data_IF_655542545647
#
_entry.id   IF_655542545647
#
_cell.length_a   1.000
_cell.length_b   1.000
_cell.length_c   1.000
_cell.angle_alpha   90.00
_cell.angle_beta   90.00
_cell.angle_gamma   90.00
#
_symmetry.space_group_name_H-M   'P 1'
#
loop_
_entity.id
_entity.type
_entity.pdbx_description
1 polymer ?
#
# COMPACT_ATOMS: atom_id res chain seq x y z
N UNK A 1 20.24 18.56 -14.78
CA UNK A 1 19.23 19.23 -14.39
C UNK A 1 18.01 17.80 -14.97
N UNK A 2 17.88 17.53 -15.76
CA UNK A 2 16.33 16.65 -16.36
C UNK A 2 16.46 15.10 -16.01
N UNK A 3 17.02 14.79 -15.09
CA UNK A 3 17.22 13.43 -14.88
C UNK A 3 16.72 13.53 -13.01
N UNK A 4 16.34 14.68 -12.54
CA UNK A 4 16.35 15.36 -11.26
C UNK A 4 14.44 15.33 -11.13
N UNK A 5 14.33 15.91 -12.22
CA UNK A 5 12.67 16.17 -12.60
C UNK A 5 11.88 14.58 -12.63
N UNK A 6 12.54 13.77 -13.97
CA UNK A 6 11.93 12.95 -14.00
C UNK A 6 11.59 12.00 -12.55
N UNK A 7 12.87 12.06 -12.28
CA UNK A 7 12.96 11.32 -10.55
C UNK A 7 11.98 11.61 -9.31
N UNK A 8 11.91 13.12 -9.27
CA UNK A 8 11.12 13.69 -8.79
C UNK A 8 9.73 13.57 -8.90
N UNK A 9 9.35 13.44 -10.63
CA UNK A 9 8.09 13.10 -10.85
C UNK A 9 7.31 11.76 -10.30
N UNK A 10 8.56 10.27 -9.89
CA UNK A 10 8.38 9.00 -10.09
C UNK A 10 8.01 9.14 -8.81
N UNK A 11 9.07 9.43 -7.85
CA UNK A 11 8.72 9.77 -6.31
C UNK A 11 7.60 10.33 -6.15
N UNK A 12 7.48 11.09 -6.56
CA UNK A 12 6.08 11.76 -6.32
C UNK A 12 4.71 10.98 -6.48
N UNK A 13 4.47 10.45 -7.77
CA UNK A 13 4.06 9.26 -7.96
C UNK A 13 3.28 7.97 -7.33
N UNK A 14 4.29 7.22 -6.55
CA UNK A 14 4.56 6.30 -6.24
C UNK A 14 4.58 6.26 -4.60
N UNK A 15 4.97 7.53 -4.07
CA UNK A 15 4.61 8.14 -2.81
C UNK A 15 3.50 8.50 -2.46
N UNK A 16 2.86 8.46 -3.54
CA UNK A 16 1.07 9.15 -3.13
C UNK A 16 0.21 7.76 -2.94
N UNK A 17 0.49 6.49 -3.78
CA UNK A 17 0.29 5.51 -3.81
C UNK A 17 0.10 4.47 -2.07
N UNK A 18 1.47 4.61 -1.21
CA UNK A 18 1.09 3.91 0.01
C UNK A 18 0.73 4.58 0.92
N UNK A 19 0.33 6.24 0.65
CA UNK A 19 -0.56 6.89 1.63
C UNK A 19 -1.97 6.02 1.77
N UNK A 20 -2.28 6.68 0.36
CA UNK A 20 -3.55 6.18 0.00
C UNK A 20 -4.37 5.10 0.51
N UNK A 21 -3.25 3.35 0.06
CA UNK A 21 -3.37 2.93 0.11
C UNK A 21 -3.58 1.96 1.86
N UNK A 22 -2.50 2.47 2.48
CA UNK A 22 -2.53 2.10 3.91
C UNK A 22 -3.90 2.32 4.43
N UNK A 23 -4.27 3.09 4.14
CA UNK A 23 -5.36 3.97 4.97
C UNK A 23 -7.02 3.18 4.57
N UNK A 24 -6.83 2.50 3.20
CA UNK A 24 -7.77 1.83 2.79
C UNK A 24 -7.76 0.58 3.47
N UNK A 25 -6.45 -0.27 3.80
CA UNK A 25 -6.33 -1.41 4.13
C UNK A 25 -6.44 -1.51 5.29
N UNK A 26 -6.14 -0.78 6.33
CA UNK A 26 -6.74 -0.31 7.86
C UNK A 26 -8.35 -0.49 7.56
N UNK A 27 -9.12 0.15 6.84
CA UNK A 27 -10.17 -0.01 7.19
C UNK A 27 -10.62 -0.80 6.90
N UNK A 28 -10.49 -1.80 5.62
CA UNK A 28 -10.42 -2.99 5.17
C UNK A 28 -10.57 -4.25 6.32
N UNK A 29 -9.58 -4.04 7.47
CA UNK A 29 -9.02 -5.14 8.15
C UNK A 29 -9.57 -4.66 9.61
N UNK A 30 -10.14 -3.56 10.05
CA UNK A 30 -10.26 -3.03 11.17
C UNK A 30 -11.90 -2.72 11.41
N UNK A 31 -12.79 -3.60 12.43
CA UNK A 31 -13.86 -3.56 12.85
C UNK A 31 -14.66 -1.58 12.82
N UNK A 32 -15.52 -1.42 12.75
CA UNK A 32 -15.61 0.19 12.63
C UNK A 32 -15.30 0.99 14.56
N UNK A 33 -15.88 0.08 15.29
CA UNK A 33 -15.53 0.50 16.48
C UNK A 33 -13.53 0.97 16.87
N UNK A 34 -12.77 0.08 16.28
CA UNK A 34 -11.65 0.07 16.77
C UNK A 34 -10.60 0.69 15.34
N UNK A 35 -11.21 0.81 14.33
CA UNK A 35 -10.84 2.02 13.21
C UNK A 35 -9.83 3.11 13.35
N UNK A 36 -11.00 3.74 14.44
CA UNK A 36 -10.47 5.17 14.41
C UNK A 36 -8.62 4.70 15.78
N UNK A 37 -9.01 4.21 15.74
CA UNK A 37 -7.55 3.95 16.92
C UNK A 37 -6.78 3.52 15.81
N UNK A 38 -6.88 2.72 15.09
CA UNK A 38 -5.72 1.75 13.96
C UNK A 38 -5.71 3.17 13.17
N UNK A 39 -6.20 3.94 12.78
CA UNK A 39 -6.34 5.18 11.62
C UNK A 39 -5.14 6.20 12.59
N UNK A 40 -5.73 6.54 13.63
CA UNK A 40 -4.65 7.49 14.46
C UNK A 40 -3.61 7.01 14.29
N UNK A 41 -2.88 5.79 15.07
CA UNK A 41 -1.79 5.47 14.97
C UNK A 41 -1.05 5.75 13.96
N UNK A 42 -2.03 4.84 12.14
CA UNK A 42 -1.11 5.13 10.60
C UNK A 42 -0.77 6.69 10.95
N UNK A 43 -1.48 7.53 11.11
CA UNK A 43 -1.50 8.96 10.75
C UNK A 43 0.21 9.27 11.59
N UNK A 44 -0.01 8.72 12.77
CA UNK A 44 1.75 9.23 13.54
C UNK A 44 2.54 9.48 12.68
N UNK A 45 2.95 8.31 11.46
CA UNK A 45 3.80 8.51 10.29
C UNK A 45 3.90 9.26 9.86
N UNK A 46 3.15 10.14 8.96
CA UNK A 46 3.05 11.66 8.26
C UNK A 46 3.20 12.62 8.83
N UNK A 47 2.63 12.53 10.11
CA UNK A 47 2.79 13.59 11.09
C UNK A 47 4.20 13.62 11.62
N UNK A 48 4.82 12.58 11.81
CA UNK A 48 6.40 12.77 12.35
C UNK A 48 7.28 12.53 11.92
N UNK A 49 6.77 12.42 10.16
CA UNK A 49 7.93 12.52 9.06
C UNK A 49 8.53 14.07 8.38
N UNK A 50 7.71 14.80 8.34
CA UNK A 50 8.16 16.42 7.80
C UNK A 50 8.74 16.73 9.65
N UNK A 51 8.55 16.61 10.95
CA UNK A 51 9.11 16.89 11.90
C UNK A 51 10.79 16.38 12.17
N UNK A 52 10.93 15.31 11.91
CA UNK A 52 12.05 14.57 11.91
C UNK A 52 13.15 14.30 10.73
N UNK A 53 12.79 14.54 9.50
CA UNK A 53 13.12 14.23 8.32
C UNK A 53 14.03 15.47 7.99
N UNK A 54 13.78 17.02 8.50
CA UNK A 54 14.88 18.09 8.27
C UNK A 54 15.61 17.88 8.91
N UNK A 55 15.77 17.49 10.33
CA UNK A 55 17.17 17.20 10.85
C UNK A 55 17.68 16.43 10.97
N UNK A 56 17.42 15.02 10.51
CA UNK A 56 18.05 14.08 9.99
C UNK A 56 18.55 14.45 8.61
N UNK A 57 18.33 14.73 7.92
CA UNK A 57 18.30 15.77 6.74
C UNK A 57 19.88 16.79 6.21
N UNK A 58 19.45 17.44 7.54
CA UNK A 58 20.42 18.91 7.37
C UNK A 58 21.32 18.35 8.19
N UNK A 59 21.99 17.11 9.10
CA UNK A 59 23.46 16.57 9.13
C UNK A 59 23.56 16.11 8.74
N UNK A 60 22.98 15.09 8.12
CA UNK A 60 23.64 13.98 7.13
C UNK A 60 23.90 15.14 5.52
N UNK A 61 23.76 16.28 5.01
CA UNK A 61 24.11 17.07 3.98
C UNK A 61 25.64 17.87 4.56
N UNK A 62 25.30 17.85 5.98
CA UNK A 62 26.60 18.73 6.48
C UNK A 62 27.65 17.96 6.56
N UNK A 63 27.10 16.61 6.79
CA UNK A 63 29.18 15.88 7.16
C UNK A 63 28.77 15.25 5.16
N UNK A 64 28.66 14.90 4.79
CA UNK A 64 28.48 13.96 3.64
C UNK A 64 27.95 14.57 2.39
N UNK A 65 27.57 15.58 2.14
CA UNK A 65 26.91 16.05 1.41
C UNK A 65 25.55 15.78 0.77
N UNK A 66 24.98 16.54 -0.22
CA UNK A 66 23.16 16.34 -0.39
C UNK A 66 22.91 15.25 -0.93
N UNK A 67 23.58 14.47 -1.83
CA UNK A 67 23.68 13.45 -2.27
C UNK A 67 23.18 12.10 -1.45
N UNK A 68 23.82 11.87 -0.59
CA UNK A 68 23.78 10.68 0.25
C UNK A 68 22.93 10.55 1.17
N UNK A 69 21.85 12.03 1.45
CA UNK A 69 20.13 11.81 1.23
C UNK A 69 19.36 10.89 0.56
N UNK A 70 19.64 10.68 -0.39
CA UNK A 70 18.81 9.95 -1.59
C UNK A 70 19.22 8.24 -1.46
N UNK A 71 20.74 8.23 -1.18
CA UNK A 71 21.50 7.10 -0.61
C UNK A 71 20.79 6.32 0.44
N UNK A 72 20.82 6.83 1.45
CA UNK A 72 20.31 6.88 2.78
C UNK A 72 18.84 6.54 2.53
N UNK A 73 17.64 7.26 1.88
CA UNK A 73 16.15 6.74 2.02
C UNK A 73 15.66 5.88 1.01
N UNK A 74 16.60 5.52 -0.02
CA UNK A 74 16.79 4.65 -1.48
C UNK A 74 17.00 3.34 -0.22
N UNK A 75 18.06 3.21 0.40
CA UNK A 75 18.12 2.01 1.25
C UNK A 75 17.38 1.29 2.55
N UNK A 76 16.98 2.61 2.97
CA UNK A 76 15.41 2.55 4.31
C UNK A 76 14.68 2.36 3.67
N UNK A 77 13.94 2.41 2.55
CA UNK A 77 13.23 2.36 1.51
C UNK A 77 13.05 0.91 1.06
N UNK A 78 14.15 0.47 0.56
CA UNK A 78 14.40 -0.78 -0.04
C UNK A 78 14.30 -2.13 1.07
N UNK A 79 15.00 -1.49 1.99
CA UNK A 79 14.45 -2.45 3.21
C UNK A 79 13.40 -3.08 3.43
N UNK A 80 12.77 -1.44 3.78
CA UNK A 80 11.59 -1.42 4.31
C UNK A 80 10.50 -2.60 3.02
N UNK A 81 10.51 -2.24 2.12
CA UNK A 81 10.08 -3.15 0.87
C UNK A 81 9.92 -4.22 0.54
N UNK A 82 11.60 -4.89 1.21
CA UNK A 82 11.59 -6.21 0.67
C UNK A 82 11.29 -7.03 2.17
N UNK A 83 11.11 -6.17 3.38
CA UNK A 83 10.28 -6.66 4.23
C UNK A 83 8.74 -7.23 4.16
N UNK A 84 8.24 -5.82 3.51
CA UNK A 84 6.97 -6.09 3.72
C UNK A 84 6.55 -7.61 2.34
N UNK A 85 7.50 -7.62 1.34
CA UNK A 85 7.11 -8.43 0.27
C UNK A 85 7.00 -9.93 1.52
N UNK A 86 8.61 -9.97 2.43
CA UNK A 86 8.57 -11.31 3.37
C UNK A 86 7.16 -11.59 4.16
N UNK A 87 7.14 -10.75 4.98
CA UNK A 87 6.02 -10.13 6.11
C UNK A 87 4.71 -10.07 5.91
N UNK A 88 4.24 -9.78 4.96
CA UNK A 88 3.01 -9.25 5.04
C UNK A 88 2.24 -10.75 3.77
N UNK A 89 1.31 -10.78 4.85
CA UNK A 89 0.50 -11.61 4.16
C UNK A 89 -0.82 -11.02 3.25
N UNK A 90 -1.17 -12.20 2.32
CA UNK A 90 -1.93 -11.41 1.77
C UNK A 90 -3.69 -11.24 2.07
N UNK A 91 -3.80 -9.71 2.33
CA UNK A 91 -4.60 -9.47 3.38
C UNK A 91 -5.89 -8.95 2.30
N UNK A 92 -6.26 -8.69 1.13
CA UNK A 92 -7.83 -8.96 0.68
C UNK A 92 -8.69 -10.14 0.55
N UNK A 93 -9.48 -9.23 1.19
CA UNK A 93 -10.87 -9.97 1.16
C UNK A 93 -11.14 -11.13 -0.14
N UNK A 94 -11.30 -10.32 -0.76
CA UNK A 94 -11.76 -10.57 -2.14
C UNK A 94 -10.39 -12.30 -2.76
N UNK A 95 -9.00 -11.65 -2.77
CA UNK A 95 -8.36 -12.90 -3.30
C UNK A 95 -8.60 -14.39 -2.41
N UNK A 96 -8.72 -13.87 -0.95
CA UNK A 96 -8.92 -14.75 -0.27
C UNK A 96 -10.17 -15.70 -0.37
N UNK A 97 -11.30 -15.06 -0.69
CA UNK A 97 -12.51 -16.00 -0.53
C UNK A 97 -12.41 -16.67 -1.59
N UNK A 98 -11.92 -15.76 -2.88
CA UNK A 98 -11.41 -16.10 -4.48
C UNK A 98 -10.65 -17.60 -4.54
N UNK A 99 -9.40 -17.77 -3.43
CA UNK A 99 -8.68 -18.72 -3.45
C UNK A 99 -9.53 -20.17 -2.52
N UNK A 100 -10.51 -19.49 -1.33
CA UNK A 100 -11.42 -20.42 -0.65
C UNK A 100 -12.37 -21.03 -2.10
N UNK A 101 -13.30 -20.54 -2.31
CA UNK A 101 -14.00 -20.59 -3.04
C UNK A 101 -13.79 -21.67 -4.39
N UNK A 102 -12.66 -21.49 -5.02
CA UNK A 102 -11.54 -22.66 -5.55
C UNK A 102 -11.35 -23.76 -5.11
N UNK A 103 -10.71 -23.67 -3.94
CA UNK A 103 -10.66 -24.97 -3.36
C UNK A 103 -11.91 -25.46 -2.74
N UNK A 104 -13.41 -25.65 -2.32
CA UNK A 104 -14.15 -25.74 -2.29
C UNK A 104 -14.80 -26.32 -3.69
N UNK A 105 -14.81 -25.68 -4.15
CA UNK A 105 -15.35 -26.11 -5.77
C UNK A 105 -14.68 -27.49 -5.86
N UNK A 106 -13.65 -27.80 -5.91
CA UNK A 106 -12.72 -28.88 -6.34
C UNK A 106 -13.06 -29.46 -4.97
N UNK A 107 -12.99 -29.58 -4.05
CA UNK A 107 -13.74 -30.43 -2.82
C UNK A 107 -15.31 -30.87 -2.68
N UNK A 108 -16.30 -30.27 -3.34
CA UNK A 108 -17.36 -30.50 -3.01
C UNK A 108 -17.92 -30.86 -4.57
N UNK A 109 -16.97 -30.75 -5.74
CA UNK A 109 -17.55 -31.26 -6.98
C UNK A 109 -18.23 -29.79 -7.49
N UNK A 110 -19.14 -28.71 -6.82
CA UNK A 110 -20.09 -28.04 -6.91
C UNK A 110 -19.71 -26.83 -7.85
N UNK A 111 -19.67 -26.53 -9.21
CA UNK A 111 -19.20 -25.55 -10.02
C UNK A 111 -19.93 -24.25 -9.68
N UNK A 112 -21.15 -24.61 -9.06
CA UNK A 112 -22.12 -23.20 -8.96
C UNK A 112 -21.61 -22.77 -7.68
N UNK A 113 -20.72 -22.64 -6.94
CA UNK A 113 -20.17 -22.00 -5.47
C UNK A 113 -19.65 -20.53 -6.38
N UNK A 114 -19.75 -19.79 -5.39
CA UNK A 114 -19.53 -18.44 -5.67
C UNK A 114 -18.97 -17.74 -4.74
N UNK A 115 -17.83 -16.43 -4.84
CA UNK A 115 -17.33 -15.49 -3.53
C UNK A 115 -18.66 -14.46 -3.40
N UNK A 116 -18.79 -14.29 -2.43
CA UNK A 116 -20.44 -13.32 -2.00
C UNK A 116 -19.61 -12.19 -2.02
N UNK A 117 -18.31 -11.91 -2.65
CA UNK A 117 -17.68 -10.76 -3.30
C UNK A 117 -17.46 -10.55 -4.78
N UNK A 118 -18.20 -11.86 -5.33
CA UNK A 118 -17.95 -11.37 -6.67
C UNK A 118 -18.88 -10.93 -7.73
N UNK A 119 -18.35 -9.99 -7.80
CA UNK A 119 -19.02 -8.97 -8.99
C UNK A 119 -19.84 -9.65 -10.15
N UNK A 120 -20.99 -10.41 -10.34
CA UNK A 120 -21.43 -10.76 -11.33
C UNK A 120 -21.67 -10.54 -12.91
N UNK A 121 -20.85 -9.16 -12.98
CA UNK A 121 -21.21 -8.27 -14.43
C UNK A 121 -19.59 -8.47 -14.69
N UNK A 122 -19.60 -8.31 -16.26
CA UNK A 122 -18.05 -8.44 -16.70
C UNK A 122 -17.29 -7.00 -16.50
N UNK A 123 -16.39 -6.95 -16.70
CA UNK A 123 -15.54 -5.84 -15.99
C UNK A 123 -16.05 -4.19 -17.23
N UNK A 124 -16.27 -4.96 -18.56
CA UNK A 124 -16.33 -4.06 -19.74
C UNK A 124 -18.10 -3.26 -19.59
N UNK A 125 -18.40 -4.01 -18.85
CA UNK A 125 -20.31 -3.82 -18.30
C UNK A 125 -20.45 -3.21 -17.56
N UNK A 126 -19.55 -3.09 -16.81
CA UNK A 126 -19.66 -2.31 -15.20
C UNK A 126 -18.80 -1.08 -15.63
N UNK A 127 -17.93 -0.47 -16.73
CA UNK A 127 -17.57 0.70 -17.40
C UNK A 127 -18.86 0.96 -18.67
N UNK A 128 -19.15 0.15 -19.40
CA UNK A 128 -20.28 1.14 -19.93
C UNK A 128 -21.48 1.19 -18.95
N UNK A 129 -21.87 1.03 -17.41
CA UNK A 129 -22.85 1.35 -16.85
C UNK A 129 -22.58 2.58 -16.20
N UNK A 130 -21.38 2.72 -16.19
CA UNK A 130 -21.07 4.07 -14.96
C UNK A 130 -20.48 5.40 -15.96
N UNK A 131 -20.65 5.39 -17.26
CA UNK A 131 -19.91 6.29 -18.07
C UNK A 131 -21.47 6.94 -18.71
#
# INVERSE_FOLDING_TARGET
MSMLIVFRFFAGCMGFATVTIGGGTIADLFPPHQRGRALSIYTLGPVAGPAIGPIAGGFLSESEGWKWIFWVLAIASGVITVGQIFLTQETSAIVILQRKVKRLQKETGNMNLRSKLDRQISSSEVLKRAI
#
